data_IF_666914433066
#
_entry.id   IF_666914433066
#
_cell.length_a   1.000
_cell.length_b   1.000
_cell.length_c   1.000
_cell.angle_alpha   90.00
_cell.angle_beta   90.00
_cell.angle_gamma   90.00
#
_symmetry.space_group_name_H-M   'P 1'
#
loop_
_entity.id
_entity.type
_entity.pdbx_description
1 polymer ?
#
# COMPACT_ATOMS: atom_id res chain seq x y z
N UNK A 1 12.66 22.88 7.89
CA UNK A 1 12.90 22.49 9.09
C UNK A 1 14.44 23.12 8.92
N UNK A 2 15.38 23.46 9.80
CA UNK A 2 17.20 23.55 9.88
C UNK A 2 17.53 22.63 10.50
N UNK A 3 17.20 21.51 10.73
CA UNK A 3 17.79 20.56 11.84
C UNK A 3 18.70 19.43 10.77
N UNK A 4 19.84 19.37 11.35
CA UNK A 4 21.11 18.13 10.94
C UNK A 4 20.80 16.80 11.45
N UNK A 5 20.41 15.81 10.69
CA UNK A 5 20.52 14.73 11.25
C UNK A 5 21.32 14.66 12.05
N UNK A 6 21.20 13.95 13.27
CA UNK A 6 22.09 13.68 14.41
C UNK A 6 21.92 11.99 14.80
N UNK A 7 23.03 11.64 14.78
CA UNK A 7 23.30 9.85 14.99
C UNK A 7 23.83 9.63 16.74
N UNK A 8 22.52 8.47 17.23
CA UNK A 8 22.28 8.06 18.32
C UNK A 8 22.79 9.42 19.44
N UNK A 9 21.99 10.06 19.35
CA UNK A 9 22.20 10.85 20.43
C UNK A 9 21.61 10.74 21.62
N UNK A 10 20.39 10.64 21.34
CA UNK A 10 19.13 10.05 22.17
C UNK A 10 19.49 8.75 23.03
N UNK A 11 19.88 8.31 23.78
CA UNK A 11 20.10 6.67 24.44
C UNK A 11 18.80 5.83 24.35
N UNK A 12 18.25 6.73 25.05
CA UNK A 12 16.53 5.83 25.35
C UNK A 12 15.81 6.02 23.88
N UNK A 13 16.21 6.63 22.65
CA UNK A 13 15.57 6.61 21.19
C UNK A 13 15.76 5.38 20.69
N UNK A 14 17.42 5.27 20.75
CA UNK A 14 18.07 4.48 20.71
C UNK A 14 18.05 2.52 20.80
N UNK A 15 17.63 2.92 22.45
CA UNK A 15 16.79 1.45 23.03
C UNK A 15 15.61 1.13 22.47
N UNK A 16 15.21 1.99 22.37
CA UNK A 16 13.47 1.70 22.05
C UNK A 16 13.31 0.93 20.96
N UNK A 17 13.83 1.83 19.81
CA UNK A 17 14.18 0.81 19.03
C UNK A 17 14.96 -0.05 18.48
N UNK A 18 16.19 -0.87 19.10
CA UNK A 18 16.79 -1.86 19.38
C UNK A 18 15.82 -2.89 19.99
N UNK A 19 15.08 -2.96 21.42
CA UNK A 19 14.15 -3.47 21.56
C UNK A 19 12.93 -3.70 20.63
N UNK A 20 12.27 -2.75 19.78
CA UNK A 20 11.55 -2.78 19.18
C UNK A 20 12.35 -4.30 17.36
N UNK A 21 13.32 -3.81 17.17
CA UNK A 21 13.51 -4.83 16.30
C UNK A 21 14.00 -6.19 16.80
N UNK A 22 14.13 -6.49 18.19
CA UNK A 22 14.49 -7.45 18.84
C UNK A 22 13.07 -8.38 18.63
N UNK A 23 12.21 -7.67 19.14
CA UNK A 23 10.94 -8.21 19.61
C UNK A 23 9.73 -8.80 18.31
N UNK A 24 10.16 -7.55 17.07
CA UNK A 24 9.91 -7.98 15.54
C UNK A 24 10.53 -8.51 14.85
N UNK A 25 11.84 -9.55 14.85
CA UNK A 25 12.73 -11.05 14.48
C UNK A 25 11.93 -11.89 15.22
N UNK A 26 11.80 -11.54 16.35
CA UNK A 26 11.16 -12.70 17.36
C UNK A 26 9.55 -13.20 16.78
N UNK A 27 9.06 -11.95 16.20
CA UNK A 27 7.49 -12.42 16.01
C UNK A 27 6.62 -12.07 17.57
N UNK A 28 7.40 -11.25 18.58
CA UNK A 28 6.58 -11.02 20.20
C UNK A 28 5.68 -10.00 19.94
N UNK A 29 4.52 -10.22 19.48
CA UNK A 29 3.44 -9.29 18.97
C UNK A 29 3.12 -8.57 20.94
N UNK A 30 3.65 -9.07 21.59
CA UNK A 30 2.77 -8.79 23.42
C UNK A 30 3.97 -7.74 23.42
N UNK A 31 5.81 -7.74 23.31
CA UNK A 31 6.51 -7.41 23.93
C UNK A 31 6.79 -6.01 22.71
N UNK A 32 5.97 -6.29 21.24
CA UNK A 32 6.07 -4.93 20.37
C UNK A 32 4.85 -4.21 20.36
N UNK A 33 3.47 -4.54 21.03
CA UNK A 33 2.30 -3.64 21.84
C UNK A 33 2.86 -2.26 22.24
N UNK A 34 3.62 -2.60 23.18
CA UNK A 34 3.97 -1.27 24.23
C UNK A 34 5.31 -0.44 23.38
N UNK A 35 5.61 -0.84 22.64
CA UNK A 35 6.77 0.08 21.95
C UNK A 35 6.37 0.48 20.52
N UNK A 36 5.03 -0.18 19.83
CA UNK A 36 4.82 0.61 18.41
C UNK A 36 3.28 0.35 18.54
N UNK A 37 2.67 1.83 18.47
CA UNK A 37 1.02 1.95 18.71
C UNK A 37 0.62 2.42 17.58
N UNK A 38 -0.86 2.48 17.24
CA UNK A 38 -1.36 0.85 17.23
C UNK A 38 -0.83 -0.28 16.34
N UNK A 39 -1.07 -1.20 16.79
CA UNK A 39 -0.41 -2.50 15.83
C UNK A 39 -2.16 -2.69 15.54
N UNK A 40 -1.95 -2.88 13.90
CA UNK A 40 -3.44 -3.98 13.61
C UNK A 40 -3.71 -5.06 13.63
N UNK A 41 -4.75 -6.04 13.51
CA UNK A 41 -4.07 -7.27 13.40
C UNK A 41 -3.85 -7.43 12.23
N UNK A 42 -4.03 -7.24 10.91
CA UNK A 42 -3.59 -7.29 9.72
C UNK A 42 -1.96 -7.28 9.90
N UNK A 43 -1.62 -6.08 10.73
CA UNK A 43 -0.03 -5.84 10.74
C UNK A 43 0.71 -7.17 11.80
N UNK A 44 -0.30 -7.20 13.07
CA UNK A 44 0.14 -8.39 13.84
C UNK A 44 0.49 -10.16 12.84
N UNK A 45 -0.82 -9.97 11.68
CA UNK A 45 -0.21 -10.82 10.82
C UNK A 45 0.91 -11.06 9.86
N UNK A 46 1.10 -10.19 9.70
CA UNK A 46 2.25 -9.65 8.96
C UNK A 46 3.14 -9.64 9.62
N UNK A 47 3.90 -9.41 10.82
CA UNK A 47 5.08 -9.42 11.41
C UNK A 47 4.98 -11.00 12.15
N UNK A 48 3.90 -11.75 12.18
CA UNK A 48 4.30 -13.13 12.39
C UNK A 48 4.67 -14.15 11.09
N UNK A 49 3.92 -13.20 9.80
CA UNK A 49 4.37 -14.18 8.80
C UNK A 49 5.82 -14.21 8.56
N UNK A 50 6.46 -12.87 8.75
CA UNK A 50 7.94 -12.08 8.20
C UNK A 50 9.04 -12.95 9.04
N UNK A 51 8.48 -12.95 10.62
CA UNK A 51 9.42 -13.05 11.64
C UNK A 51 10.17 -14.69 11.50
N UNK A 52 9.44 -15.02 10.60
CA UNK A 52 9.85 -16.86 10.42
C UNK A 52 10.87 -16.46 9.64
N UNK A 53 11.19 -15.50 8.69
CA UNK A 53 12.49 -15.66 8.17
C UNK A 53 13.19 -14.77 8.91
N UNK A 54 13.42 -13.79 9.48
CA UNK A 54 14.22 -13.47 10.12
C UNK A 54 15.09 -13.72 11.42
N UNK A 55 16.48 -13.68 11.55
CA UNK A 55 17.37 -14.11 12.64
C UNK A 55 17.44 -12.88 13.49
N UNK A 56 18.03 -11.54 13.23
CA UNK A 56 18.53 -10.47 13.99
C UNK A 56 18.61 -9.63 12.83
N UNK A 57 18.62 -8.25 14.04
CA UNK A 57 18.20 -7.01 12.97
C UNK A 57 19.74 -6.57 13.94
N UNK A 58 20.59 -6.16 13.52
CA UNK A 58 22.19 -6.06 13.64
C UNK A 58 23.11 -4.35 13.52
N UNK A 59 23.64 -4.05 14.10
CA UNK A 59 24.05 -3.14 13.76
C UNK A 59 23.23 -1.32 13.28
N UNK A 60 22.00 -1.36 14.36
CA UNK A 60 21.39 -0.78 14.48
C UNK A 60 22.09 0.63 14.52
N UNK A 61 21.59 1.66 14.03
CA UNK A 61 22.36 3.17 14.02
C UNK A 61 20.84 3.80 13.72
N UNK A 62 20.65 5.07 14.57
CA UNK A 62 19.31 5.86 14.54
C UNK A 62 20.11 7.27 14.28
N UNK A 63 19.48 8.07 13.12
CA UNK A 63 19.34 9.24 12.77
C UNK A 63 18.53 9.81 12.94
N UNK A 64 18.34 10.74 14.04
CA UNK A 64 17.10 11.43 14.37
C UNK A 64 17.46 13.16 13.97
N UNK A 65 16.20 13.55 14.22
CA UNK A 65 15.34 14.99 14.32
C UNK A 65 14.47 15.80 14.61
N UNK A 66 14.04 16.71 15.58
CA UNK A 66 13.34 16.76 16.16
C UNK A 66 11.89 16.90 15.04
N UNK A 67 10.59 16.05 15.88
CA UNK A 67 9.48 16.19 15.20
C UNK A 67 8.59 17.30 15.24
N UNK A 68 7.42 17.30 15.63
CA UNK A 68 6.13 18.22 15.13
C UNK A 68 6.33 18.96 16.76
N UNK A 69 6.62 18.02 17.91
CA UNK A 69 6.02 19.04 19.03
C UNK A 69 8.12 18.25 19.74
N UNK A 70 8.30 18.90 20.87
CA UNK A 70 9.39 18.68 21.83
C UNK A 70 9.62 17.74 22.15
N UNK A 71 8.68 16.60 22.15
CA UNK A 71 8.44 15.20 22.85
C UNK A 71 8.59 14.25 21.52
N UNK A 72 8.74 14.65 20.71
CA UNK A 72 8.71 14.00 19.33
C UNK A 72 9.99 14.15 18.05
N UNK A 73 10.22 12.74 17.58
CA UNK A 73 11.35 12.63 16.90
C UNK A 73 10.62 12.39 15.80
N UNK A 74 11.38 12.44 14.41
CA UNK A 74 11.62 11.60 12.65
C UNK A 74 12.97 11.44 12.89
N UNK A 75 12.87 9.95 12.77
CA UNK A 75 14.11 8.79 12.74
C UNK A 75 14.15 8.48 11.78
N UNK A 76 15.39 7.71 11.12
CA UNK A 76 15.93 7.09 9.92
C UNK A 76 16.96 6.03 10.76
N UNK A 77 16.25 4.68 11.09
CA UNK A 77 17.35 3.71 11.58
C UNK A 77 17.58 2.70 10.73
N UNK A 78 18.88 2.43 10.43
CA UNK A 78 19.56 1.88 9.42
C UNK A 78 20.05 0.77 10.21
N UNK A 79 20.17 -0.49 9.49
CA UNK A 79 20.20 -1.42 10.29
C UNK A 79 20.86 -2.54 9.47
N UNK A 80 21.60 -3.75 10.11
CA UNK A 80 21.54 -5.29 9.07
C UNK A 80 20.53 -6.36 9.68
N UNK A 81 20.12 -6.41 8.03
CA UNK A 81 19.07 -7.72 8.41
C UNK A 81 19.27 -8.94 8.70
N UNK A 82 19.73 -10.20 9.14
CA UNK A 82 20.02 -11.20 9.08
C UNK A 82 18.74 -12.49 8.83
N UNK A 83 18.78 -13.24 7.94
CA UNK A 83 17.95 -14.10 8.08
C UNK A 83 18.42 -15.75 8.11
N UNK A 84 17.49 -16.28 8.63
CA UNK A 84 18.29 -17.76 9.05
C UNK A 84 18.73 -18.45 7.75
N UNK A 85 19.84 -19.24 7.49
CA UNK A 85 20.86 -19.90 7.39
C UNK A 85 21.68 -19.14 6.15
N UNK A 86 21.45 -17.92 6.25
CA UNK A 86 22.02 -17.01 5.41
C UNK A 86 23.57 -16.31 5.88
N UNK A 87 24.70 -16.25 5.37
CA UNK A 87 25.52 -15.29 5.96
C UNK A 87 25.80 -14.13 6.35
N UNK A 88 24.96 -13.76 4.78
CA UNK A 88 25.74 -12.14 4.68
C UNK A 88 24.21 -11.69 4.73
N UNK A 89 24.38 -10.62 5.82
CA UNK A 89 23.22 -9.50 5.97
C UNK A 89 22.55 -8.72 4.55
N UNK A 90 21.25 -8.83 4.96
CA UNK A 90 20.40 -7.15 4.08
C UNK A 90 20.84 -5.57 4.97
N UNK A 91 21.70 -5.21 4.80
CA UNK A 91 21.51 -3.66 5.18
C UNK A 91 20.27 -3.27 4.94
N UNK A 92 19.59 -2.22 5.61
CA UNK A 92 18.28 -2.06 5.32
C UNK A 92 17.89 -0.38 6.12
N UNK A 93 17.40 0.10 5.65
CA UNK A 93 16.92 1.65 6.67
C UNK A 93 14.76 1.64 6.32
N UNK A 94 14.62 2.07 8.13
CA UNK A 94 13.31 2.23 8.35
C UNK A 94 13.26 3.89 8.80
N UNK A 95 11.97 4.31 8.70
CA UNK A 95 11.53 5.36 9.05
C UNK A 95 10.63 5.15 10.39
N UNK A 96 10.52 6.08 11.25
CA UNK A 96 10.14 6.03 12.42
C UNK A 96 9.47 7.20 12.77
N UNK A 97 8.16 7.64 13.39
CA UNK A 97 7.60 8.54 13.83
C UNK A 97 7.33 8.26 15.65
N UNK A 98 9.01 9.05 16.41
CA UNK A 98 8.74 8.15 17.86
C UNK A 98 8.03 9.83 18.39
N UNK A 99 6.86 9.14 19.58
CA UNK A 99 6.32 10.00 20.62
C UNK A 99 6.39 9.49 21.84
N UNK A 100 6.28 10.79 22.81
CA UNK A 100 6.19 10.66 24.41
C UNK A 100 4.79 10.42 24.60
N UNK A 101 4.44 9.20 25.21
CA UNK A 101 3.41 8.86 25.86
C UNK A 101 2.70 10.03 27.08
N UNK A 102 1.96 9.96 27.46
CA UNK A 102 1.19 11.11 28.55
C UNK A 102 2.39 10.50 30.11
N UNK A 103 2.88 9.17 30.26
CA UNK A 103 3.70 9.03 31.25
C UNK A 103 5.04 9.29 31.23
N UNK A 104 5.60 10.04 29.69
CA UNK A 104 6.63 10.25 29.33
C UNK A 104 7.81 9.34 28.60
N UNK A 105 6.88 7.77 28.66
CA UNK A 105 7.94 7.03 27.90
C UNK A 105 7.53 7.36 26.49
N UNK A 106 8.81 6.95 25.92
CA UNK A 106 9.07 6.71 23.98
C UNK A 106 8.19 5.93 23.46
N UNK A 107 7.47 5.59 22.79
CA UNK A 107 6.82 4.76 21.69
C UNK A 107 6.83 5.44 20.41
N UNK A 108 6.46 4.58 19.43
CA UNK A 108 6.52 4.56 17.95
C UNK A 108 5.44 4.98 17.88
N UNK A 109 4.53 5.82 17.21
CA UNK A 109 3.79 5.92 16.45
C UNK A 109 3.77 5.52 15.46
N UNK A 110 3.29 4.45 14.99
CA UNK A 110 2.89 3.38 14.14
C UNK A 110 1.45 3.67 13.54
N UNK A 111 0.71 4.79 13.15
CA UNK A 111 0.43 5.32 12.20
C UNK A 111 1.12 5.87 10.70
N UNK A 112 2.22 6.02 11.25
CA UNK A 112 3.02 6.93 10.41
C UNK A 112 4.31 6.00 9.95
N UNK A 113 3.98 4.31 10.57
CA UNK A 113 4.77 2.94 9.97
C UNK A 113 4.69 3.29 8.46
N UNK A 114 5.62 2.19 7.82
CA UNK A 114 6.27 1.90 6.50
C UNK A 114 5.04 1.03 6.08
N UNK A 115 4.75 -0.25 7.32
CA UNK A 115 3.64 -1.03 7.12
C UNK A 115 2.14 -0.32 6.71
N UNK A 116 2.00 1.01 7.54
CA UNK A 116 0.63 1.75 7.36
C UNK A 116 0.10 2.49 6.21
N UNK A 117 1.94 3.27 5.66
CA UNK A 117 1.96 4.08 4.17
C UNK A 117 1.68 2.71 2.80
N UNK A 118 1.79 1.90 2.96
CA UNK A 118 1.17 0.35 2.46
C UNK A 118 -0.26 -0.27 2.55
N UNK A 119 -0.63 -0.06 3.77
CA UNK A 119 -1.86 -1.04 3.45
C UNK A 119 -2.48 -0.27 4.00
N UNK A 120 -3.09 1.13 4.62
CA UNK A 120 -3.67 2.36 4.93
C UNK A 120 -5.01 1.55 5.57
N UNK A 121 -4.51 1.12 6.68
CA UNK A 121 -5.16 0.43 7.91
C UNK A 121 -5.78 1.77 9.27
N UNK A 122 -4.76 2.26 9.35
CA UNK A 122 -5.14 3.82 9.95
C UNK A 122 -5.10 5.01 9.67
N UNK A 123 -5.91 5.87 9.11
CA UNK A 123 -5.73 7.10 8.65
C UNK A 123 -4.73 8.08 9.26
N UNK A 124 -3.85 8.79 8.22
CA UNK A 124 -3.31 9.49 8.31
C UNK A 124 -3.53 10.98 8.64
N UNK A 125 -2.78 11.96 9.44
CA UNK A 125 -2.73 13.09 9.95
C UNK A 125 -2.25 13.71 8.68
N UNK A 126 -3.10 14.56 7.57
CA UNK A 126 -2.16 15.42 6.29
C UNK A 126 -1.08 16.35 6.41
N UNK A 127 -0.90 17.22 7.78
CA UNK A 127 0.01 17.79 7.85
C UNK A 127 1.33 16.72 8.59
N UNK A 128 1.27 16.02 9.65
CA UNK A 128 2.25 15.39 9.45
C UNK A 128 2.73 14.68 8.91
N UNK A 129 1.71 13.75 7.70
CA UNK A 129 2.33 13.11 6.55
C UNK A 129 3.11 13.77 6.00
N UNK A 130 2.94 15.15 5.23
CA UNK A 130 3.41 16.64 4.55
C UNK A 130 4.77 16.62 4.99
N UNK A 131 4.86 16.26 6.54
CA UNK A 131 6.21 16.79 7.52
C UNK A 131 7.21 15.76 7.14
N UNK A 132 6.67 14.23 7.10
CA UNK A 132 7.38 13.18 7.32
C UNK A 132 7.73 13.10 5.99
N UNK A 133 6.65 13.27 4.66
CA UNK A 133 7.60 13.30 3.44
C UNK A 133 8.84 14.28 2.71
N UNK A 134 8.57 15.21 3.67
CA UNK A 134 9.61 16.72 3.47
C UNK A 134 11.08 15.71 4.16
N UNK A 135 10.88 15.05 5.01
CA UNK A 135 11.71 14.75 5.68
C UNK A 135 12.62 13.85 4.91
N UNK A 136 11.78 12.70 4.92
CA UNK A 136 12.61 11.47 3.86
C UNK A 136 13.32 12.50 2.38
N UNK A 137 12.43 13.01 1.62
CA UNK A 137 13.59 14.17 0.85
C UNK A 137 14.21 15.35 0.78
N UNK A 138 14.50 15.27 2.06
CA UNK A 138 15.57 16.34 2.66
C UNK A 138 17.27 15.71 2.03
N UNK A 139 18.24 15.87 1.87
CA UNK A 139 19.46 15.92 1.09
C UNK A 139 19.96 14.88 2.20
N UNK A 140 20.29 14.96 3.63
CA UNK A 140 20.41 14.14 4.36
C UNK A 140 20.25 12.76 4.44
N UNK A 141 18.58 12.40 4.54
CA UNK A 141 18.46 11.46 4.18
C UNK A 141 18.05 10.74 3.04
N UNK A 142 17.99 11.55 2.00
CA UNK A 142 18.42 10.80 0.62
C UNK A 142 19.69 10.42 0.03
N UNK A 143 20.95 11.20 0.74
CA UNK A 143 22.46 10.67 0.91
C UNK A 143 22.15 9.44 1.73
N UNK A 144 21.67 9.41 2.97
CA UNK A 144 21.82 7.39 3.77
C UNK A 144 21.33 6.83 3.17
N UNK A 145 20.15 7.42 2.28
CA UNK A 145 19.38 6.35 1.68
C UNK A 145 19.84 5.56 0.17
N UNK A 146 20.48 6.51 -0.54
CA UNK A 146 21.57 6.08 -1.26
C UNK A 146 22.76 5.07 -0.68
N UNK A 147 23.66 5.58 0.28
CA UNK A 147 24.27 4.99 1.10
C UNK A 147 23.76 3.50 1.06
N UNK A 148 22.63 3.38 1.79
CA UNK A 148 21.98 1.87 2.22
C UNK A 148 21.76 0.99 1.15
N UNK A 149 21.10 1.50 0.06
CA UNK A 149 20.75 1.05 -0.59
C UNK A 149 21.99 0.23 -1.90
N UNK A 150 23.46 1.27 -1.57
CA UNK A 150 24.09 0.82 -2.32
C UNK A 150 25.08 -0.02 -1.76
N UNK A 151 25.05 -0.34 -0.28
CA UNK A 151 25.35 -1.52 0.39
C UNK A 151 24.65 -2.75 -0.01
N UNK A 152 23.03 -2.53 0.18
CA UNK A 152 21.91 -3.79 0.02
C UNK A 152 22.36 -4.26 -1.31
N UNK A 153 22.27 -3.62 -2.38
CA UNK A 153 22.89 -4.13 -3.96
C UNK A 153 23.85 -4.79 -4.20
N UNK A 154 25.03 -4.57 -3.10
CA UNK A 154 26.86 -5.02 -2.98
C UNK A 154 25.99 -6.59 -2.54
N UNK A 155 25.74 -6.61 -1.49
CA UNK A 155 25.17 -7.53 -0.51
C UNK A 155 24.69 -8.80 -1.37
N UNK A 156 23.67 -8.13 -1.78
CA UNK A 156 22.33 -9.33 -2.83
C UNK A 156 23.15 -9.70 -4.13
N UNK A 157 23.88 -8.98 -4.62
CA UNK A 157 25.10 -9.25 -5.60
C UNK A 157 25.60 -10.49 -5.86
N UNK A 158 26.62 -10.14 -3.87
CA UNK A 158 27.54 -11.39 -3.33
C UNK A 158 27.33 -12.64 -3.04
N UNK A 159 25.74 -12.46 -3.03
CA UNK A 159 25.14 -13.71 -2.50
C UNK A 159 23.89 -14.37 -3.23
N UNK A 160 24.26 -15.53 -3.84
CA UNK A 160 23.16 -16.03 -4.24
C UNK A 160 21.48 -17.09 -3.34
N UNK A 161 22.48 -16.79 -2.09
CA UNK A 161 21.42 -17.38 -1.45
C UNK A 161 20.27 -15.82 -1.07
N UNK A 162 20.89 -14.65 -0.61
CA UNK A 162 20.29 -13.82 -0.33
C UNK A 162 19.78 -13.27 -1.08
N UNK A 163 19.95 -12.91 -2.67
CA UNK A 163 19.36 -13.10 -3.60
C UNK A 163 18.04 -13.29 -3.84
N UNK A 164 18.16 -14.89 -3.68
CA UNK A 164 16.74 -16.05 -3.91
C UNK A 164 15.86 -15.57 -2.07
N UNK A 165 16.03 -14.92 -1.32
CA UNK A 165 15.46 -14.77 -0.73
C UNK A 165 14.34 -13.49 -0.20
N UNK A 166 15.57 -12.17 -1.13
CA UNK A 166 14.83 -10.98 -0.95
C UNK A 166 13.98 -10.94 -2.39
N UNK A 167 14.15 -11.74 -3.48
CA UNK A 167 13.87 -11.51 -5.06
C UNK A 167 12.55 -12.51 -5.39
N UNK A 168 13.08 -14.09 -4.14
CA UNK A 168 11.79 -14.89 -4.27
C UNK A 168 11.13 -15.15 -3.64
N UNK A 169 11.39 -15.82 -2.17
CA UNK A 169 11.02 -16.16 -0.87
C UNK A 169 10.20 -15.64 -0.67
N UNK A 170 10.41 -13.97 0.28
CA UNK A 170 9.93 -13.16 1.00
C UNK A 170 8.84 -12.74 0.10
N UNK A 171 8.84 -12.45 -1.55
CA UNK A 171 8.16 -12.05 -2.51
C UNK A 171 6.78 -12.65 -2.63
N UNK A 172 6.65 -14.73 -2.52
CA UNK A 172 5.89 -14.62 -2.42
C UNK A 172 5.35 -15.38 -1.30
N UNK A 173 6.21 -15.17 0.00
CA UNK A 173 5.67 -14.97 1.35
C UNK A 173 4.46 -13.84 1.40
N UNK A 174 4.92 -12.73 1.15
CA UNK A 174 3.71 -11.29 0.54
C UNK A 174 3.08 -11.83 -0.04
N UNK A 175 2.87 -12.52 -1.38
CA UNK A 175 1.62 -12.78 -1.87
C UNK A 175 0.62 -13.37 -1.32
N UNK A 176 0.98 -15.08 -0.65
CA UNK A 176 0.43 -15.47 0.21
C UNK A 176 -0.26 -14.82 1.26
N UNK A 177 0.17 -14.30 2.15
CA UNK A 177 -0.16 -13.21 2.79
C UNK A 177 -1.34 -12.25 2.68
N UNK A 178 -1.13 -12.07 2.08
CA UNK A 178 -2.15 -10.70 0.56
C UNK A 178 -3.28 -11.47 0.50
N UNK A 179 -3.25 -12.46 0.05
CA UNK A 179 -4.16 -13.73 -0.32
C UNK A 179 -5.12 -14.36 1.20
N UNK A 180 -4.50 -14.35 1.89
CA UNK A 180 -4.81 -14.90 3.46
C UNK A 180 -5.87 -13.56 4.22
N UNK A 181 -5.05 -12.31 4.06
CA UNK A 181 -6.35 -11.46 4.33
C UNK A 181 -7.53 -11.10 3.39
N UNK A 182 -6.86 -11.01 2.07
CA UNK A 182 -8.52 -10.58 1.42
C UNK A 182 -9.21 -11.72 1.74
N UNK A 183 -8.85 -13.12 1.84
CA UNK A 183 -9.76 -14.29 2.03
C UNK A 183 -10.49 -14.01 3.41
N UNK A 184 -9.55 -13.63 4.04
CA UNK A 184 -10.58 -13.26 5.55
C UNK A 184 -11.24 -12.39 5.89
N UNK A 185 -11.17 -10.91 5.07
CA UNK A 185 -12.23 -10.29 4.82
C UNK A 185 -13.48 -10.80 4.08
N UNK A 186 -13.20 -11.62 3.15
CA UNK A 186 -14.54 -11.55 2.43
C UNK A 186 -15.21 -12.79 3.26
N UNK A 187 -14.68 -13.52 4.47
CA UNK A 187 -15.41 -14.28 5.24
C UNK A 187 -16.11 -13.94 6.21
N UNK A 188 -15.73 -12.66 6.33
CA UNK A 188 -16.13 -11.76 7.89
C UNK A 188 -17.38 -10.72 7.23
N UNK A 189 -17.46 -10.65 5.96
CA UNK A 189 -18.56 -10.02 5.27
C UNK A 189 -20.00 -10.94 5.18
N UNK A 190 -19.32 -12.07 4.83
CA UNK A 190 -20.42 -13.45 4.51
C UNK A 190 -21.00 -13.98 5.80
N UNK A 191 -20.35 -13.79 7.16
CA UNK A 191 -20.95 -14.48 8.48
C UNK A 191 -22.16 -14.08 9.50
N UNK A 192 -22.58 -12.42 8.28
CA UNK A 192 -24.10 -11.53 8.92
C UNK A 192 -25.31 -11.81 8.11
N UNK A 193 -25.22 -13.18 7.90
CA UNK A 193 -26.18 -13.64 7.30
C UNK A 193 -27.35 -15.42 8.45
N UNK A 194 -27.52 -15.17 9.11
CA UNK A 194 -28.56 -16.12 9.93
C UNK A 194 -29.37 -16.80 9.02
N UNK A 195 -29.33 -17.84 8.60
CA UNK A 195 -30.16 -18.90 8.20
C UNK A 195 -31.84 -18.63 9.00
N UNK A 196 -32.82 -18.55 8.98
CA UNK A 196 -33.48 -18.88 9.72
C UNK A 196 -34.26 -20.43 8.62
N UNK A 197 -34.49 -21.23 9.91
CA UNK A 197 -34.75 -22.50 9.88
C UNK A 197 -35.67 -22.85 9.58
N UNK A 198 -35.97 -23.80 8.14
CA UNK A 198 -36.92 -25.00 8.20
C UNK A 198 -36.62 -26.43 7.78
N UNK A 199 -37.17 -27.28 8.63
CA UNK A 199 -36.78 -28.43 8.36
C UNK A 199 -37.99 -28.86 7.40
N UNK A 200 -37.25 -30.10 6.40
CA UNK A 200 -37.95 -30.99 6.11
C UNK A 200 -36.96 -32.09 5.48
N UNK A 201 -36.67 -33.34 5.77
CA UNK A 201 -36.49 -34.39 5.48
C UNK A 201 -36.79 -35.12 3.76
N UNK A 202 -35.54 -35.85 3.87
CA UNK A 202 -34.93 -37.57 3.33
C UNK A 202 -35.14 -37.32 1.70
N UNK A 203 -34.55 -38.13 1.06
CA UNK A 203 -33.86 -39.12 0.85
C UNK A 203 -33.37 -39.72 -0.02
N UNK A 204 -31.91 -40.67 0.23
CA UNK A 204 -31.53 -41.29 -0.51
C UNK A 204 -31.87 -41.32 -1.98
N UNK A 205 -30.22 -41.11 -3.17
CA UNK A 205 -30.09 -42.52 -3.39
C UNK A 205 -28.66 -42.81 -4.36
N UNK A 206 -27.82 -43.41 -3.86
CA UNK A 206 -26.61 -43.89 -4.29
C UNK A 206 -26.43 -44.21 -5.82
N UNK A 207 -25.87 -44.11 -6.54
CA UNK A 207 -24.87 -44.73 -7.74
C UNK A 207 -23.77 -43.99 -8.30
N UNK A 208 -22.12 -45.51 -8.26
CA UNK A 208 -21.10 -45.52 -8.79
C UNK A 208 -21.02 -45.75 -10.44
N UNK A 209 -20.15 -45.24 -11.24
CA UNK A 209 -19.27 -45.95 -11.81
C UNK A 209 -18.93 -45.20 -13.04
N UNK A 210 -17.38 -45.05 -13.07
CA UNK A 210 -16.56 -45.55 -13.57
C UNK A 210 -16.17 -45.18 -15.39
N UNK A 211 -15.43 -45.08 -15.20
CA UNK A 211 -13.90 -45.04 -16.23
C UNK A 211 -13.58 -45.05 -18.06
N UNK A 212 -13.36 -44.48 -18.90
CA UNK A 212 -12.15 -45.03 -19.11
C UNK A 212 -11.30 -44.43 -20.22
N UNK A 213 -9.86 -44.00 -19.82
CA UNK A 213 -8.70 -44.09 -20.88
C UNK A 213 -9.10 -43.49 -22.23
N UNK A 214 -7.79 -43.10 -22.08
CA UNK A 214 -6.59 -43.28 -23.49
C UNK A 214 -6.89 -42.10 -24.69
N UNK A 215 -5.48 -41.63 -24.69
CA UNK A 215 -4.14 -41.69 -25.70
C UNK A 215 -3.97 -41.45 -26.97
N UNK A 216 -3.47 -40.40 -27.52
CA UNK A 216 -2.48 -40.83 -27.92
C UNK A 216 -2.11 -39.27 -29.30
N UNK A 217 -1.25 -38.48 -28.66
CA UNK A 217 0.20 -38.88 -29.70
C UNK A 217 0.67 -37.98 -30.25
N UNK A 218 1.87 -37.33 -30.95
CA UNK A 218 2.90 -36.89 -31.64
C UNK A 218 2.52 -35.78 -32.96
N UNK A 219 3.34 -35.28 -33.43
CA UNK A 219 4.55 -35.18 -33.14
C UNK A 219 4.73 -33.77 -34.72
N UNK A 220 6.24 -33.55 -34.44
CA UNK A 220 6.89 -32.93 -35.05
C UNK A 220 7.07 -31.60 -36.17
N UNK A 221 8.22 -31.34 -35.72
CA UNK A 221 9.44 -30.85 -36.23
C UNK A 221 9.57 -29.32 -37.42
N UNK A 222 10.24 -29.00 -37.08
CA UNK A 222 11.03 -28.08 -37.69
C UNK A 222 11.35 -27.07 -38.76
N UNK A 223 11.76 -25.91 -39.27
CA UNK A 223 13.24 -25.80 -38.48
C UNK A 223 13.79 -24.77 -39.89
N UNK A 224 14.36 -23.74 -39.91
CA UNK A 224 15.68 -23.15 -40.36
C UNK A 224 15.00 -21.24 -40.65
N UNK A 225 15.73 -20.52 -40.59
CA UNK A 225 16.91 -20.05 -40.92
C UNK A 225 16.71 -19.49 -42.11
N UNK A 226 16.84 -17.91 -42.36
CA UNK A 226 18.88 -17.48 -42.64
C UNK A 226 18.05 -15.76 -42.60
N UNK A 227 19.21 -15.50 -41.71
CA UNK A 227 20.21 -14.24 -41.99
C UNK A 227 20.08 -13.75 -43.22
N UNK A 228 20.40 -12.06 -42.72
CA UNK A 228 21.41 -10.96 -43.53
C UNK A 228 20.69 -9.99 -44.11
N UNK A 229 21.42 -9.22 -42.94
CA UNK A 229 22.77 -7.85 -43.55
C UNK A 229 22.15 -6.72 -44.06
N UNK A 230 21.83 -5.39 -43.03
CA UNK A 230 22.92 -4.32 -43.45
C UNK A 230 22.46 -2.87 -44.68
N UNK A 231 23.09 -2.02 -44.04
CA UNK A 231 23.07 -0.90 -44.61
C UNK A 231 22.46 0.54 -44.32
N UNK A 232 22.59 1.49 -43.28
CA UNK A 232 22.92 2.79 -43.28
C UNK A 232 22.81 3.64 -44.20
N UNK A 233 21.86 5.11 -44.14
CA UNK A 233 22.65 6.23 -44.04
C UNK A 233 21.02 7.05 -43.66
N UNK A 234 22.10 8.01 -43.17
CA UNK A 234 21.47 9.33 -42.11
C UNK A 234 20.39 10.36 -44.01
N UNK A 235 19.46 10.94 -43.50
CA UNK A 235 19.87 12.38 -43.78
C UNK A 235 18.07 12.67 -42.98
N UNK A 236 18.26 14.11 -42.55
CA UNK A 236 17.45 15.42 -42.76
C UNK A 236 15.94 15.49 -42.81
N UNK A 237 15.19 16.18 -41.96
CA UNK A 237 14.67 17.16 -41.86
C UNK A 237 13.50 17.47 -42.40
N UNK A 238 12.18 17.28 -42.07
CA UNK A 238 11.26 17.60 -42.60
C UNK A 238 10.42 18.15 -41.20
N UNK A 239 9.99 19.15 -40.28
CA UNK A 239 8.89 19.31 -39.92
C UNK A 239 7.15 18.95 -40.54
N UNK A 240 6.46 18.45 -40.13
CA UNK A 240 5.02 18.04 -40.19
C UNK A 240 4.11 18.61 -39.35
N UNK A 241 3.15 19.62 -39.25
CA UNK A 241 2.57 20.18 -38.28
C UNK A 241 1.23 18.55 -38.83
N UNK A 242 0.98 17.88 -37.94
CA UNK A 242 -0.03 17.19 -37.60
C UNK A 242 -0.87 17.29 -36.33
N UNK A 243 -1.67 18.33 -36.16
CA UNK A 243 -2.71 17.87 -35.13
C UNK A 243 -3.41 17.07 -34.73
N UNK A 244 -2.86 15.87 -34.47
CA UNK A 244 -3.96 14.87 -33.85
C UNK A 244 -4.65 15.11 -32.78
N UNK A 245 -5.49 15.36 -32.87
CA UNK A 245 -6.70 15.84 -32.16
C UNK A 245 -6.43 14.90 -30.85
N UNK A 246 -5.94 14.98 -29.92
CA UNK A 246 -6.13 14.16 -28.73
C UNK A 246 -7.51 14.50 -27.81
N UNK A 247 -8.38 14.24 -28.28
CA UNK A 247 -9.70 14.18 -27.30
C UNK A 247 -9.41 14.04 -25.82
N UNK A 248 -9.38 15.33 -24.67
CA UNK A 248 -8.79 15.00 -23.37
C UNK A 248 -10.48 13.87 -22.70
N UNK A 249 -9.85 12.68 -22.91
CA UNK A 249 -10.06 11.53 -22.45
C UNK A 249 -9.86 11.61 -20.76
N UNK A 250 -10.65 12.47 -19.85
CA UNK A 250 -10.62 12.51 -18.50
C UNK A 250 -11.67 11.83 -17.94
N UNK A 251 -11.23 10.95 -16.93
CA UNK A 251 -12.00 9.65 -15.97
C UNK A 251 -11.25 9.58 -15.13
N UNK A 252 -11.76 8.53 -14.14
CA UNK A 252 -10.88 7.91 -13.31
C UNK A 252 -10.37 6.44 -13.66
N UNK A 253 -9.58 6.09 -13.31
CA UNK A 253 -8.86 4.54 -13.45
C UNK A 253 -8.37 3.97 -11.70
N UNK A 254 -8.57 2.61 -11.84
CA UNK A 254 -8.22 2.26 -10.62
C UNK A 254 -7.34 1.01 -10.84
N UNK A 255 -6.19 0.96 -9.91
CA UNK A 255 -4.60 0.00 -10.22
C UNK A 255 -5.53 -1.59 -10.30
N UNK A 256 -5.50 -2.31 -10.85
CA UNK A 256 -5.48 -4.47 -10.66
C UNK A 256 -3.96 -4.55 -9.95
N UNK A 257 -3.28 -4.07 -9.77
CA UNK A 257 -1.47 -4.62 -9.13
C UNK A 257 -0.99 -3.34 -8.70
N UNK A 258 -0.10 -3.31 -8.26
CA UNK A 258 1.12 -2.56 -7.41
C UNK A 258 1.71 -1.95 -8.97
N UNK A 259 1.57 -0.72 -9.27
CA UNK A 259 1.74 -0.02 -10.39
C UNK A 259 3.07 0.89 -9.96
N UNK A 260 3.99 0.97 -10.64
CA UNK A 260 5.33 1.82 -10.88
C UNK A 260 4.88 3.28 -11.90
N UNK A 261 5.20 4.09 -10.96
CA UNK A 261 4.68 5.38 -12.14
C UNK A 261 5.68 6.03 -12.36
N UNK A 262 6.18 6.71 -13.63
CA UNK A 262 7.26 6.97 -14.61
C UNK A 262 6.69 8.34 -14.99
N UNK A 263 7.98 9.18 -14.94
CA UNK A 263 7.85 10.14 -15.42
C UNK A 263 7.41 10.71 -16.83
N UNK A 264 7.49 9.25 -17.65
CA UNK A 264 7.49 9.62 -19.23
C UNK A 264 6.99 8.02 -19.52
N UNK A 265 5.95 8.12 -20.67
CA UNK A 265 5.46 7.06 -21.44
C UNK A 265 6.64 5.69 -22.13
N UNK A 266 7.33 5.31 -20.90
CA UNK A 266 8.63 4.50 -21.44
C UNK A 266 9.01 3.41 -20.44
N UNK A 267 9.35 2.23 -20.39
CA UNK A 267 9.79 1.57 -19.57
C UNK A 267 11.61 1.77 -18.51
N UNK A 268 11.92 2.60 -19.26
CA UNK A 268 13.24 3.04 -19.35
C UNK A 268 13.20 4.95 -18.49
N UNK A 269 11.86 5.28 -18.72
CA UNK A 269 12.20 6.33 -17.69
C UNK A 269 11.80 6.11 -16.24
N UNK A 270 12.17 7.21 -15.54
CA UNK A 270 12.91 7.41 -13.77
C UNK A 270 11.33 7.15 -13.66
N UNK A 271 11.36 6.43 -12.19
CA UNK A 271 9.87 5.88 -11.71
C UNK A 271 10.41 7.38 -10.59
N UNK A 272 8.94 7.40 -10.57
CA UNK A 272 8.36 8.64 -9.97
C UNK A 272 7.82 8.39 -8.55
N UNK A 273 7.43 7.19 -8.60
CA UNK A 273 6.52 6.04 -7.38
C UNK A 273 6.10 5.16 -7.74
N UNK A 274 5.57 4.39 -6.71
CA UNK A 274 4.61 3.28 -6.55
C UNK A 274 3.05 3.83 -5.88
N UNK A 275 2.09 2.93 -6.53
CA UNK A 275 0.44 3.06 -6.32
C UNK A 275 -0.48 1.73 -6.20
N UNK A 276 -0.40 1.32 -5.30
CA UNK A 276 -0.59 0.22 -4.37
C UNK A 276 -2.17 -0.35 -5.07
N UNK A 277 -2.29 -1.61 -5.36
CA UNK A 277 -3.33 -2.41 -5.81
C UNK A 277 -4.93 -1.54 -5.44
N UNK A 278 -5.86 -1.30 -6.41
CA UNK A 278 -7.00 -0.66 -6.06
C UNK A 278 -7.12 0.67 -5.81
N UNK A 279 -6.34 1.65 -5.85
CA UNK A 279 -6.26 2.61 -5.86
C UNK A 279 -6.43 3.36 -7.16
N UNK A 280 -7.24 4.66 -6.97
CA UNK A 280 -8.25 5.23 -7.97
C UNK A 280 -7.28 6.67 -8.17
N UNK A 281 -6.88 6.78 -9.38
CA UNK A 281 -6.58 7.70 -9.87
C UNK A 281 -7.23 8.87 -10.75
N UNK A 282 -6.55 10.01 -10.84
CA UNK A 282 -7.53 10.66 -11.96
C UNK A 282 -6.51 10.87 -13.24
N UNK A 283 -7.70 9.97 -14.68
CA UNK A 283 -6.74 9.84 -15.65
C UNK A 283 -6.64 11.06 -16.44
N UNK A 284 -5.17 11.87 -17.06
CA UNK A 284 -5.47 12.77 -17.66
C UNK A 284 -5.15 13.07 -19.05
N UNK A 285 -5.28 11.58 -19.87
CA UNK A 285 -4.76 10.91 -21.04
C UNK A 285 -4.37 10.01 -21.29
N UNK A 286 -4.44 9.30 -22.55
CA UNK A 286 -3.28 8.29 -23.23
C UNK A 286 -1.89 8.54 -23.88
N UNK A 287 -0.49 7.77 -23.78
CA UNK A 287 0.23 8.00 -24.81
C UNK A 287 0.54 6.12 -24.53
N UNK A 288 0.05 5.91 -26.40
CA UNK A 288 0.78 4.43 -26.68
C UNK A 288 -0.29 3.58 -25.46
N UNK A 289 0.78 2.72 -25.32
CA UNK A 289 0.31 1.55 -24.28
C UNK A 289 0.20 2.01 -22.69
N UNK A 290 0.35 3.19 -23.06
CA UNK A 290 0.57 4.07 -21.06
C UNK A 290 -0.73 4.85 -20.83
N UNK A 291 -1.17 5.30 -19.92
CA UNK A 291 -2.16 5.84 -19.22
C UNK A 291 -1.55 6.94 -17.96
N UNK A 292 -1.52 8.18 -19.11
CA UNK A 292 -0.97 9.19 -18.30
C UNK A 292 -2.53 9.85 -16.83
N UNK A 293 -1.67 9.52 -15.59
CA UNK A 293 -1.91 10.07 -14.53
C UNK A 293 -1.65 11.39 -13.58
N UNK A 294 -2.88 11.57 -12.77
CA UNK A 294 -2.37 12.70 -11.64
C UNK A 294 -1.59 11.92 -10.44
N UNK A 295 -0.39 12.11 -10.11
CA UNK A 295 0.11 11.58 -9.07
C UNK A 295 0.97 12.36 -8.24
N UNK A 296 0.30 12.69 -6.76
CA UNK A 296 1.35 13.35 -5.89
C UNK A 296 1.16 15.15 -6.38
N UNK A 297 0.78 15.56 -7.31
CA UNK A 297 0.41 16.84 -7.94
C UNK A 297 1.20 16.97 -9.46
N UNK A 298 1.86 16.19 -9.47
CA UNK A 298 2.71 15.82 -11.13
C UNK A 298 1.81 15.06 -11.59
N UNK A 299 2.28 14.63 -13.38
CA UNK A 299 1.74 13.73 -14.11
C UNK A 299 2.51 13.16 -14.23
N UNK A 300 1.86 11.78 -14.26
CA UNK A 300 2.86 10.54 -14.08
C UNK A 300 1.85 8.94 -15.15
N UNK A 301 2.97 8.55 -15.69
CA UNK A 301 2.78 7.27 -16.39
C UNK A 301 2.84 5.71 -15.80
N UNK A 302 1.31 5.26 -16.04
CA UNK A 302 1.12 3.66 -15.34
C UNK A 302 0.51 3.16 -16.92
N UNK A 303 1.18 1.84 -17.24
CA UNK A 303 1.38 1.06 -18.15
C UNK A 303 -0.19 0.46 -17.73
N UNK A 304 -1.11 0.80 -18.77
CA UNK A 304 -2.49 0.44 -19.00
C UNK A 304 -3.46 -0.59 -19.09
N UNK A 305 -2.45 -1.80 -18.92
CA UNK A 305 -2.88 -2.94 -18.73
C UNK A 305 -2.77 -3.10 -17.38
N UNK A 306 -2.21 -2.30 -16.48
CA UNK A 306 -2.03 -2.36 -14.85
C UNK A 306 -3.79 -1.50 -14.53
N UNK A 307 -4.06 -0.80 -15.02
CA UNK A 307 -5.69 -0.35 -15.04
C UNK A 307 -6.29 -0.48 -15.26
N UNK A 308 -7.80 -0.54 -14.78
CA UNK A 308 -8.92 -0.34 -15.32
C UNK A 308 -9.90 0.65 -15.46
N UNK A 309 -11.07 1.14 -15.85
CA UNK A 309 -11.33 1.54 -16.13
C UNK A 309 -12.87 2.00 -15.13
N UNK A 310 -12.81 3.05 -14.09
CA UNK A 310 -13.73 3.42 -13.53
C UNK A 310 -14.84 4.31 -14.09
N UNK A 311 -16.09 3.21 -14.61
CA UNK A 311 -16.95 4.16 -15.00
C UNK A 311 -17.79 4.68 -14.12
N UNK A 312 -16.99 6.03 -14.74
CA UNK A 312 -17.67 7.10 -13.54
C UNK A 312 -19.62 6.66 -14.00
N UNK A 313 -20.48 6.15 -13.95
CA UNK A 313 -21.97 6.26 -13.25
C UNK A 313 -21.73 6.84 -12.07
N UNK A 314 -21.96 8.64 -12.60
CA UNK A 314 -22.47 9.20 -11.27
C UNK A 314 -24.15 8.57 -11.58
N UNK A 315 -24.23 7.72 -10.39
CA UNK A 315 -25.52 7.67 -10.04
C UNK A 315 -25.68 8.37 -8.86
N UNK A 316 -25.71 9.44 -9.21
CA UNK A 316 -26.58 10.36 -8.04
C UNK A 316 -27.89 9.82 -7.78
N UNK A 317 -27.86 8.59 -7.10
CA UNK A 317 -29.05 7.65 -7.02
C UNK A 317 -29.76 8.72 -5.84
N UNK A 318 -30.59 9.71 -6.06
CA UNK A 318 -31.61 9.69 -4.67
C UNK A 318 -32.33 8.79 -3.84
N UNK A 319 -31.39 7.84 -3.33
CA UNK A 319 -32.10 6.67 -2.55
C UNK A 319 -31.89 7.97 -1.17
N UNK A 320 -32.62 7.92 -1.10
CA UNK A 320 -33.23 8.63 0.43
C UNK A 320 -33.75 7.92 1.51
N UNK A 321 -33.51 8.13 2.62
CA UNK A 321 -33.18 7.20 3.89
C UNK A 321 -32.73 7.40 5.02
N UNK A 322 -32.48 6.85 6.24
CA UNK A 322 -32.07 6.79 7.44
C UNK A 322 -30.61 5.76 7.30
N UNK A 323 -29.58 6.31 7.20
CA UNK A 323 -28.52 5.72 7.55
C UNK A 323 -27.79 5.89 9.17
N UNK A 324 -27.43 4.62 9.72
CA UNK A 324 -26.30 4.50 10.68
C UNK A 324 -25.47 3.94 10.60
N UNK A 325 -24.47 4.84 11.52
CA UNK A 325 -23.21 4.44 11.65
C UNK A 325 -22.88 3.10 12.44
N UNK A 326 -21.60 2.58 11.65
CA UNK A 326 -20.85 1.39 12.23
C UNK A 326 -19.73 1.15 13.52
N UNK A 327 -19.08 2.67 13.17
CA UNK A 327 -18.06 3.01 13.95
C UNK A 327 -18.18 4.44 13.95
N UNK A 328 -17.02 5.14 14.78
CA UNK A 328 -16.91 6.78 14.77
C UNK A 328 -16.45 7.27 13.18
N UNK A 329 -17.26 7.79 12.82
CA UNK A 329 -16.90 8.41 11.48
C UNK A 329 -16.66 9.94 11.47
N UNK A 330 -15.48 10.26 10.44
CA UNK A 330 -15.13 11.48 10.38
C UNK A 330 -16.36 11.67 8.86
N UNK A 331 -16.53 12.84 9.16
CA UNK A 331 -18.08 13.83 8.22
C UNK A 331 -16.91 14.93 7.36
N UNK A 332 -16.51 14.58 6.50
CA UNK A 332 -16.05 15.63 5.27
C UNK A 332 -17.15 16.24 4.42
N UNK A 333 -16.49 17.65 4.18
CA UNK A 333 -17.11 18.66 3.37
C UNK A 333 -17.56 17.91 1.83
N UNK A 334 -16.48 17.00 1.18
CA UNK A 334 -16.58 16.51 0.32
C UNK A 334 -16.37 14.74 0.16
N UNK A 335 -17.11 14.60 -1.14
CA UNK A 335 -16.59 12.82 -1.48
C UNK A 335 -15.21 13.00 -1.73
N UNK A 336 -14.58 12.99 -0.59
CA UNK A 336 -12.41 12.73 -0.80
C UNK A 336 -12.53 12.82 0.80
N UNK A 337 -11.08 11.53 1.09
CA UNK A 337 -10.42 11.74 2.22
C UNK A 337 -9.36 13.14 2.35
N UNK A 338 -9.28 13.32 1.64
CA UNK A 338 -8.69 14.72 1.39
C UNK A 338 -9.28 16.20 1.71
N UNK A 339 -10.95 15.83 1.79
CA UNK A 339 -11.55 17.22 2.13
C UNK A 339 -11.33 17.64 3.48
N UNK A 340 -12.05 18.68 3.69
CA UNK A 340 -12.19 19.05 4.96
C UNK A 340 -12.97 18.47 6.39
N UNK A 341 -12.55 18.38 7.11
CA UNK A 341 -13.27 17.99 7.88
C UNK A 341 -14.47 18.68 8.50
N UNK A 342 -15.77 18.06 8.49
CA UNK A 342 -16.57 18.84 9.09
C UNK A 342 -16.97 18.25 10.41
N UNK A 343 -16.79 17.19 11.35
CA UNK A 343 -16.55 16.79 12.85
C UNK A 343 -16.64 15.18 12.47
N UNK A 344 -17.04 14.67 13.63
CA UNK A 344 -17.18 13.13 13.94
C UNK A 344 -18.36 12.81 14.39
N UNK A 345 -18.82 11.69 14.17
CA UNK A 345 -20.36 11.56 14.39
C UNK A 345 -19.73 9.79 15.14
N UNK A 346 -20.23 9.74 16.46
CA UNK A 346 -20.12 8.40 17.42
C UNK A 346 -21.03 6.88 16.72
N UNK A 347 -20.70 6.00 16.82
CA UNK A 347 -20.98 4.86 16.61
C UNK A 347 -22.32 4.86 16.90
N UNK A 348 -23.85 4.08 16.28
CA UNK A 348 -24.82 4.16 16.16
C UNK A 348 -25.67 5.22 16.19
N UNK A 349 -24.96 6.68 15.23
CA UNK A 349 -26.28 7.49 15.46
C UNK A 349 -26.45 7.55 14.02
N UNK A 350 -28.02 8.04 14.25
CA UNK A 350 -28.98 8.13 12.83
C UNK A 350 -28.70 9.43 12.23
N UNK A 351 -28.43 8.90 10.72
CA UNK A 351 -28.23 10.41 9.89
C UNK A 351 -29.30 10.26 8.76
N UNK A 352 -29.94 11.49 8.10
CA UNK A 352 -30.58 11.56 6.88
C UNK A 352 -29.56 11.05 5.79
N UNK A 353 -30.03 10.20 5.13
CA UNK A 353 -29.26 10.11 3.99
C UNK A 353 -29.44 10.96 2.57
N UNK A 354 -28.70 11.77 2.05
CA UNK A 354 -29.27 12.78 0.71
C UNK A 354 -28.82 12.12 0.06
N UNK A 355 -28.13 10.70 -0.58
CA UNK A 355 -27.59 10.29 -1.86
C UNK A 355 -26.03 9.72 -1.63
N UNK A 356 -25.32 9.35 -2.60
CA UNK A 356 -24.26 8.50 -2.65
C UNK A 356 -23.40 8.99 -3.80
N UNK A 357 -22.45 9.51 -3.48
CA UNK A 357 -20.90 9.69 -4.59
C UNK A 357 -19.71 8.87 -4.35
N UNK A 358 -19.85 7.71 -5.50
CA UNK A 358 -19.19 6.60 -5.47
C UNK A 358 -19.10 6.14 -3.62
N UNK A 359 -17.91 5.63 -3.28
CA UNK A 359 -17.65 5.42 -2.33
C UNK A 359 -17.95 5.94 -1.12
N UNK A 360 -18.95 6.95 -0.92
CA UNK A 360 -19.11 7.89 -0.11
C UNK A 360 -20.65 8.02 0.72
N UNK A 361 -21.17 8.12 1.54
CA UNK A 361 -22.56 8.67 1.64
C UNK A 361 -22.96 10.07 1.85
N UNK A 362 -23.57 10.87 1.02
CA UNK A 362 -23.95 11.93 1.40
C UNK A 362 -25.34 12.02 2.18
N UNK A 363 -24.47 12.80 3.85
CA UNK A 363 -25.95 12.78 4.88
C UNK A 363 -25.60 14.24 5.13
N UNK A 364 -27.19 14.55 6.15
CA UNK A 364 -27.25 15.60 6.34
C UNK A 364 -26.71 15.53 8.15
N UNK A 365 -25.83 16.63 8.41
CA UNK A 365 -24.92 16.36 9.44
C UNK A 365 -24.80 17.99 10.05
N UNK A 366 -25.38 18.18 11.27
CA UNK A 366 -25.66 19.86 11.61
C UNK A 366 -26.10 20.87 11.12
N UNK A 367 -26.77 20.56 10.08
CA UNK A 367 -27.57 21.07 9.45
C UNK A 367 -26.84 21.61 8.15
N UNK A 368 -25.77 21.21 7.61
CA UNK A 368 -25.16 21.28 6.44
C UNK A 368 -24.91 19.70 5.62
N UNK A 369 -24.41 19.40 4.34
CA UNK A 369 -24.36 18.31 3.97
C UNK A 369 -22.85 18.19 4.34
N UNK A 370 -23.05 16.65 4.76
CA UNK A 370 -21.39 16.26 4.86
C UNK A 370 -20.94 15.04 4.03
N UNK A 371 -20.09 14.35 4.04
CA UNK A 371 -19.64 12.81 3.39
C UNK A 371 -18.98 12.15 4.40
N UNK A 372 -19.68 10.67 4.22
CA UNK A 372 -18.75 9.64 5.05
C UNK A 372 -18.54 8.48 4.49
N UNK A 373 -17.61 7.45 3.93
CA UNK A 373 -17.61 6.49 3.63
C UNK A 373 -18.78 5.37 3.50
N UNK A 374 -19.19 4.94 2.98
CA UNK A 374 -20.35 4.02 3.01
C UNK A 374 -20.04 2.97 3.40
N UNK A 375 -18.89 2.86 3.69
CA UNK A 375 -18.46 1.18 4.40
C UNK A 375 -18.67 1.25 5.97
N UNK A 376 -18.65 2.16 6.11
CA UNK A 376 -19.00 2.90 8.00
C UNK A 376 -20.53 2.93 8.38
N UNK A 377 -21.21 2.68 7.29
CA UNK A 377 -22.85 3.29 7.43
C UNK A 377 -23.64 1.64 6.92
N UNK A 378 -24.74 1.69 8.02
CA UNK A 378 -25.31 0.51 7.28
C UNK A 378 -27.06 1.36 7.43
N UNK A 379 -27.57 0.88 6.51
CA UNK A 379 -28.54 1.52 5.93
C UNK A 379 -29.67 0.76 7.55
N UNK A 380 -30.92 2.09 7.70
CA UNK A 380 -31.77 1.70 8.99
C UNK A 380 -33.38 1.76 7.99
N UNK A 381 -33.91 0.10 8.39
CA UNK A 381 -34.84 -0.57 7.94
C UNK A 381 -36.11 0.46 8.76
#
# INVERSE_FOLDING_TARGET
>A
MEGKLQKNVDPELVELIKNYYTAYAAGDIESLEPLAQPLSDNEKSYIGTFSDYYESFDNIVCYSMPGVTDDSYLVSACYDLKFYEIDTAAPGMDFFYVERDGKGNLYINNVYSSYNFNFLDEDLDANLYSLILNYEKSDDVVALQQQVQAKYDEAVASDEKLANMVGGTLRSAMTKWRDSVAATQDTEDATDVTPATTEETQKTETTESKDDSKKDSKDNTESKDDTKKDDTKADDNKSDDSKKDTKKESGTVKTKDICRVRAKASTDSEMIGTVNKGVKLKKIGTEGDWTKVKFQGQTGYIKTEFLKKVSSKSSDSSDTGMVKTKDICNVRAKASADAELLGKVDIGVKLKKLGTSGDWTKVKFQGKTGYIKSNLLKKVK
#
